data_IF_255493559350
#
_entry.id   IF_255493559350
#
_cell.length_a   1.000
_cell.length_b   1.000
_cell.length_c   1.000
_cell.angle_alpha   90.00
_cell.angle_beta   90.00
_cell.angle_gamma   90.00
#
_symmetry.space_group_name_H-M   'P 1'
#
loop_
_entity.id
_entity.type
_entity.pdbx_description
1 polymer ?
#
# COMPACT_ATOMS: atom_id res chain seq x y z
N UNK A 1 -12.40 -1.58 -36.62
CA UNK A 1 -11.76 -1.96 -36.26
C UNK A 1 -12.45 -1.41 -34.84
N UNK A 2 -12.52 -2.60 -34.06
CA UNK A 2 -13.16 -2.34 -32.39
C UNK A 2 -11.89 -2.03 -31.72
N UNK A 3 -10.68 -2.50 -32.23
CA UNK A 3 -9.52 -1.99 -31.19
C UNK A 3 -9.01 -0.49 -31.69
N UNK A 4 -9.50 -0.27 -32.52
CA UNK A 4 -9.28 1.41 -32.94
C UNK A 4 -10.22 2.31 -32.38
N UNK A 5 -11.31 1.78 -31.88
CA UNK A 5 -12.51 2.38 -31.56
C UNK A 5 -12.46 2.60 -29.55
N UNK A 6 -12.14 1.51 -29.27
CA UNK A 6 -11.60 1.37 -27.51
C UNK A 6 -10.89 2.39 -27.13
N UNK A 7 -9.16 2.60 -28.25
CA UNK A 7 -8.47 3.64 -27.99
C UNK A 7 -8.31 4.90 -28.04
N UNK A 8 -9.68 5.07 -29.20
CA UNK A 8 -10.31 6.79 -29.67
C UNK A 8 -11.00 7.03 -28.20
N UNK A 9 -12.02 6.07 -27.64
CA UNK A 9 -12.74 6.17 -26.74
C UNK A 9 -12.24 6.44 -25.20
N UNK A 10 -10.97 5.32 -25.32
CA UNK A 10 -9.45 5.93 -24.05
C UNK A 10 -9.33 6.83 -24.18
N UNK A 11 -8.26 7.63 -24.95
CA UNK A 11 -8.20 8.58 -24.90
C UNK A 11 -8.77 9.82 -24.68
N UNK A 12 -9.99 10.26 -24.99
CA UNK A 12 -10.92 10.82 -24.51
C UNK A 12 -10.95 10.95 -23.24
N UNK A 13 -11.62 10.28 -22.44
CA UNK A 13 -11.45 9.72 -21.44
C UNK A 13 -10.37 10.04 -20.25
N UNK A 14 -9.08 9.50 -21.04
CA UNK A 14 -7.91 9.73 -20.16
C UNK A 14 -7.81 11.25 -20.10
N UNK A 15 -7.87 12.54 -21.12
CA UNK A 15 -7.84 13.64 -21.18
C UNK A 15 -8.48 14.44 -20.11
N UNK A 16 -10.09 13.72 -20.23
CA UNK A 16 -10.99 13.99 -19.37
C UNK A 16 -10.56 13.97 -17.65
N UNK A 17 -10.14 12.96 -17.67
CA UNK A 17 -10.31 12.33 -16.42
C UNK A 17 -8.83 12.74 -15.70
N UNK A 18 -7.28 13.25 -16.45
CA UNK A 18 -6.31 14.17 -16.07
C UNK A 18 -6.64 15.53 -15.56
N UNK A 19 -7.69 16.22 -16.25
CA UNK A 19 -8.08 17.18 -16.25
C UNK A 19 -9.16 17.59 -14.99
N UNK A 20 -10.01 16.56 -14.65
CA UNK A 20 -11.09 16.38 -13.38
C UNK A 20 -10.10 16.25 -11.96
N UNK A 21 -9.32 15.76 -12.25
CA UNK A 21 -8.72 14.84 -11.07
C UNK A 21 -6.87 15.20 -10.66
N UNK A 22 -7.11 16.61 -11.72
CA UNK A 22 -5.63 17.39 -11.67
C UNK A 22 -4.62 16.76 -11.37
N UNK A 23 -4.51 15.95 -12.23
CA UNK A 23 -3.25 14.51 -12.42
C UNK A 23 -2.17 15.43 -13.38
N UNK A 24 -1.05 15.45 -12.58
CA UNK A 24 0.45 15.86 -13.45
C UNK A 24 1.77 15.27 -12.83
N UNK A 25 2.88 15.67 -13.74
CA UNK A 25 3.78 14.99 -13.99
C UNK A 25 4.48 14.39 -14.82
N UNK A 26 4.70 13.39 -15.02
CA UNK A 26 5.13 12.33 -15.97
C UNK A 26 3.89 11.73 -16.32
N UNK A 27 3.38 11.28 -17.38
CA UNK A 27 1.96 10.40 -17.54
C UNK A 27 2.29 9.49 -18.48
N UNK A 28 2.43 8.12 -18.78
CA UNK A 28 2.15 7.47 -19.69
C UNK A 28 1.08 6.68 -19.42
N UNK A 29 0.38 6.76 -20.70
CA UNK A 29 -0.84 6.01 -21.07
C UNK A 29 -0.80 4.52 -22.01
N UNK A 30 -0.75 3.75 -21.51
CA UNK A 30 -0.78 1.98 -22.09
C UNK A 30 -2.51 2.10 -23.00
N UNK A 31 -2.20 1.56 -24.10
CA UNK A 31 -3.24 1.77 -24.95
C UNK A 31 -3.08 -0.04 -25.73
N UNK A 32 -4.38 -0.22 -25.85
CA UNK A 32 -4.12 -2.06 -26.75
C UNK A 32 -3.25 -1.87 -28.08
N UNK A 33 -2.58 -2.71 -28.34
CA UNK A 33 -1.80 -2.72 -29.12
C UNK A 33 -2.55 -2.50 -30.63
N UNK A 34 -2.02 -1.96 -31.43
CA UNK A 34 -2.58 -1.24 -32.48
C UNK A 34 -1.18 -1.51 -33.99
N UNK A 35 -1.54 -2.75 -34.82
CA UNK A 35 -0.83 -3.01 -35.80
C UNK A 35 -0.26 -1.77 -36.72
N UNK A 36 -1.01 -1.19 -36.68
CA UNK A 36 -0.86 0.11 -37.98
C UNK A 36 -0.85 1.51 -38.01
N UNK A 37 0.23 1.91 -38.43
CA UNK A 37 1.08 3.16 -38.16
C UNK A 37 -0.24 4.13 -38.28
N UNK A 38 -1.33 4.28 -38.83
CA UNK A 38 -2.37 4.89 -39.12
C UNK A 38 -2.84 4.97 -37.96
N UNK A 39 -3.28 3.91 -37.44
CA UNK A 39 -4.05 3.73 -36.45
C UNK A 39 -3.67 4.60 -35.16
N UNK A 40 -2.40 4.28 -34.77
CA UNK A 40 -1.75 4.88 -33.82
C UNK A 40 -1.93 6.54 -34.20
N UNK A 41 -1.35 7.02 -35.42
CA UNK A 41 -1.55 8.46 -35.53
C UNK A 41 -3.02 9.02 -35.21
N UNK A 42 -4.22 8.34 -35.43
CA UNK A 42 -5.66 9.13 -35.42
C UNK A 42 -5.64 8.83 -33.91
N UNK A 43 -4.99 7.90 -33.19
CA UNK A 43 -5.51 7.83 -31.48
C UNK A 43 -4.66 9.21 -31.01
N UNK A 44 -3.13 9.44 -31.10
CA UNK A 44 -2.48 10.04 -30.73
C UNK A 44 -3.16 11.98 -31.31
N UNK A 45 -3.45 11.86 -32.36
CA UNK A 45 -4.22 13.26 -32.87
C UNK A 45 -5.01 13.14 -31.91
N UNK A 46 -5.84 12.23 -31.80
CA UNK A 46 -7.58 12.96 -30.84
C UNK A 46 -7.11 12.94 -29.45
N UNK A 47 -6.02 12.89 -28.94
CA UNK A 47 -5.85 12.84 -27.72
C UNK A 47 -5.01 14.13 -27.59
N UNK A 48 -4.43 14.81 -28.96
CA UNK A 48 -3.42 15.80 -28.44
C UNK A 48 -4.80 17.01 -28.52
N UNK A 49 -5.99 16.69 -29.61
CA UNK A 49 -7.28 17.31 -29.83
C UNK A 49 -7.83 17.67 -28.20
N UNK A 50 -8.07 16.95 -27.56
CA UNK A 50 -8.50 16.35 -26.32
C UNK A 50 -7.74 17.33 -25.10
N UNK A 51 -6.55 17.27 -25.38
CA UNK A 51 -5.11 18.48 -24.36
C UNK A 51 -5.11 19.34 -24.31
N UNK A 52 -5.27 20.14 -25.53
CA UNK A 52 -5.95 21.58 -26.23
C UNK A 52 -6.81 21.96 -25.53
N UNK A 53 -7.54 21.42 -24.70
CA UNK A 53 -8.80 22.07 -24.25
C UNK A 53 -8.17 22.17 -22.87
N UNK A 54 -7.01 21.80 -22.20
CA UNK A 54 -6.69 21.51 -21.19
C UNK A 54 -5.72 23.03 -20.92
N UNK A 55 -6.08 23.95 -20.02
CA UNK A 55 -5.64 25.05 -19.32
C UNK A 55 -3.95 24.91 -18.68
N UNK A 56 -3.34 23.90 -18.54
CA UNK A 56 -2.37 23.73 -17.97
C UNK A 56 -1.17 22.75 -19.29
N UNK A 57 -2.03 22.70 -20.50
CA UNK A 57 -1.06 22.72 -21.79
C UNK A 57 -0.21 21.37 -21.21
N UNK A 58 -0.96 20.23 -21.62
CA UNK A 58 0.26 19.08 -21.41
C UNK A 58 1.07 18.86 -23.13
N UNK A 59 1.90 18.36 -22.72
CA UNK A 59 3.04 17.85 -23.97
C UNK A 59 3.02 16.36 -24.25
N UNK A 60 2.49 15.89 -25.68
CA UNK A 60 3.34 14.80 -25.91
C UNK A 60 4.41 14.60 -26.01
N UNK A 61 5.57 14.00 -25.06
CA UNK A 61 7.14 13.80 -25.49
C UNK A 61 7.01 12.44 -26.57
N UNK A 62 6.62 11.55 -26.51
CA UNK A 62 6.87 10.32 -27.68
C UNK A 62 5.64 9.12 -27.48
N UNK A 63 5.49 8.86 -28.46
CA UNK A 63 4.84 7.60 -28.88
C UNK A 63 5.69 6.21 -29.11
N UNK A 64 5.46 5.22 -28.55
CA UNK A 64 6.21 3.76 -28.76
C UNK A 64 5.48 3.24 -29.58
N UNK A 65 6.32 1.97 -30.42
CA UNK A 65 5.48 1.08 -31.04
C UNK A 65 4.81 -0.01 -30.58
N UNK A 66 4.84 0.01 -29.35
CA UNK A 66 3.80 -0.91 -28.55
C UNK A 66 2.57 -0.41 -28.35
N UNK A 67 2.40 1.08 -28.66
CA UNK A 67 1.49 1.93 -27.91
C UNK A 67 1.25 3.04 -27.20
N UNK A 68 2.52 3.00 -26.30
CA UNK A 68 2.68 3.45 -25.01
C UNK A 68 2.81 5.54 -25.22
N UNK A 69 2.02 6.15 -24.72
CA UNK A 69 1.73 7.65 -24.93
C UNK A 69 2.87 8.01 -23.69
N UNK A 70 3.73 8.65 -23.76
CA UNK A 70 4.52 9.60 -22.94
C UNK A 70 4.11 10.73 -23.08
N UNK A 71 3.84 11.77 -21.94
CA UNK A 71 3.12 13.05 -22.14
C UNK A 71 3.56 13.59 -20.56
N UNK A 72 3.49 14.87 -20.63
CA UNK A 72 3.79 15.50 -19.43
C UNK A 72 2.67 16.35 -19.09
N UNK A 73 2.11 17.08 -17.98
CA UNK A 73 1.26 17.85 -17.49
C UNK A 73 2.10 18.69 -16.51
N UNK A 74 1.99 19.89 -16.23
CA UNK A 74 2.35 20.70 -15.52
C UNK A 74 1.17 20.71 -14.29
N UNK A 75 1.75 20.48 -12.61
CA UNK A 75 0.46 20.30 -11.63
C UNK A 75 0.57 21.91 -11.46
N UNK A 76 -0.51 22.56 -11.09
CA UNK A 76 -1.12 23.95 -10.76
C UNK A 76 -1.49 23.87 -9.98
N UNK A 77 -2.26 22.72 -9.21
CA UNK A 77 -3.08 22.97 -7.74
C UNK A 77 -2.60 21.47 -7.21
N UNK A 78 -3.40 20.92 -6.22
CA UNK A 78 -3.41 19.63 -5.86
C UNK A 78 -4.12 19.30 -6.37
N UNK A 79 -4.15 17.60 -6.35
CA UNK A 79 -5.17 16.86 -6.81
C UNK A 79 -6.36 16.41 -6.09
N UNK A 80 -7.48 15.96 -6.64
CA UNK A 80 -8.67 16.42 -6.29
C UNK A 80 -8.69 15.19 -5.10
N UNK A 81 -8.18 14.06 -4.98
CA UNK A 81 -8.31 12.99 -3.66
C UNK A 81 -7.23 13.85 -2.71
N UNK A 82 -6.58 14.44 -2.94
CA UNK A 82 -5.79 15.59 -1.96
C UNK A 82 -6.72 16.57 -1.26
N UNK A 83 -7.59 16.85 -2.30
CA UNK A 83 -8.96 18.11 -1.38
C UNK A 83 -9.45 17.16 -1.01
N UNK A 84 -10.23 16.04 -1.62
CA UNK A 84 -11.26 15.66 -0.86
C UNK A 84 -10.98 14.63 0.10
N UNK A 85 -10.08 13.89 0.19
CA UNK A 85 -9.38 12.89 1.04
C UNK A 85 -8.46 13.12 2.08
N UNK A 86 -8.58 12.40 3.12
CA UNK A 86 -7.56 12.35 4.18
C UNK A 86 -6.56 10.95 4.37
N UNK A 87 -5.58 11.08 5.10
CA UNK A 87 -4.47 10.12 5.13
C UNK A 87 -5.51 8.85 5.84
N UNK A 88 -5.74 7.74 5.18
CA UNK A 88 -6.29 6.43 5.50
C UNK A 88 -5.49 6.28 7.32
N UNK A 89 -6.38 6.28 8.30
CA UNK A 89 -5.53 5.98 9.70
C UNK A 89 -5.37 4.94 9.86
N UNK A 90 -5.74 3.76 9.07
CA UNK A 90 -5.18 2.31 9.00
C UNK A 90 -4.31 2.15 8.71
N UNK A 91 -4.08 2.56 7.69
CA UNK A 91 -2.78 2.35 6.88
C UNK A 91 -1.97 3.53 6.63
N UNK A 92 -1.99 4.26 7.18
CA UNK A 92 -1.41 5.67 7.33
C UNK A 92 -0.80 6.03 5.83
N UNK A 93 -1.69 5.83 4.70
CA UNK A 93 -1.36 5.91 3.48
C UNK A 93 -0.55 4.98 2.50
N UNK A 94 0.02 3.70 3.43
CA UNK A 94 0.34 2.41 2.44
C UNK A 94 -0.20 1.87 1.91
N UNK A 95 -1.61 1.79 2.08
CA UNK A 95 -2.42 1.34 1.08
C UNK A 95 -2.48 -0.14 1.29
N UNK A 96 -1.77 -0.71 1.98
CA UNK A 96 -1.85 -2.18 2.79
C UNK A 96 -1.48 -1.74 4.57
N UNK A 97 -1.77 -3.58 4.94
CA UNK A 97 -0.88 -3.43 6.74
C UNK A 97 -0.21 -4.70 6.33
N UNK A 98 0.34 -5.05 7.70
CA UNK A 98 0.84 -6.72 7.83
C UNK A 98 -0.18 -7.43 8.46
N UNK A 99 0.12 -8.98 7.82
CA UNK A 99 -1.07 -9.50 8.35
C UNK A 99 -1.15 -10.49 9.72
N UNK A 100 -1.93 -10.32 10.55
CA UNK A 100 -2.06 -10.84 12.09
C UNK A 100 -1.02 -12.06 12.00
N UNK A 101 -0.50 -12.83 11.03
CA UNK A 101 0.40 -13.99 11.06
C UNK A 101 1.87 -13.33 11.12
N UNK A 102 2.00 -12.25 10.10
CA UNK A 102 3.26 -11.60 10.16
C UNK A 102 3.70 -10.80 11.73
N UNK A 103 2.47 -10.45 12.08
CA UNK A 103 2.78 -9.54 13.54
C UNK A 103 2.84 -10.52 14.85
N UNK A 104 2.51 -11.66 14.74
CA UNK A 104 2.34 -12.97 15.63
C UNK A 104 4.07 -13.35 15.35
N UNK A 105 4.29 -13.52 14.48
CA UNK A 105 5.77 -14.04 14.01
C UNK A 105 6.93 -13.08 14.75
N UNK A 106 6.41 -11.61 14.57
CA UNK A 106 7.43 -10.42 15.12
C UNK A 106 7.57 -10.37 16.65
N UNK A 107 5.89 -10.76 17.19
CA UNK A 107 6.03 -10.63 18.53
C UNK A 107 6.83 -12.21 19.14
N UNK A 108 7.11 -13.24 18.56
CA UNK A 108 7.47 -13.94 18.83
C UNK A 108 9.26 -13.70 18.60
N UNK A 109 9.56 -13.13 17.89
CA UNK A 109 11.44 -12.74 17.64
C UNK A 109 11.36 -12.01 18.71
N UNK A 110 10.40 -11.19 19.32
CA UNK A 110 10.90 -9.66 20.23
C UNK A 110 10.67 -10.68 21.59
N UNK A 111 9.73 -12.01 21.66
CA UNK A 111 9.94 -12.49 23.36
C UNK A 111 11.13 -13.19 23.48
N UNK A 112 11.42 -13.60 21.99
CA UNK A 112 13.27 -14.66 22.43
C UNK A 112 14.14 -13.55 22.35
N UNK A 113 13.80 -12.38 22.11
CA UNK A 113 14.95 -11.14 22.02
C UNK A 113 14.85 -10.53 23.37
N UNK A 114 13.91 -10.29 24.45
CA UNK A 114 13.50 -10.13 25.73
C UNK A 114 14.24 -11.07 26.48
N UNK A 115 13.72 -12.24 26.10
CA UNK A 115 14.45 -13.65 27.38
C UNK A 115 15.99 -13.76 27.46
N UNK A 116 16.63 -13.24 26.53
CA UNK A 116 17.68 -13.44 26.59
C UNK A 116 18.38 -12.82 27.49
N UNK A 117 17.54 -11.96 28.20
CA UNK A 117 18.16 -10.75 29.28
C UNK A 117 17.94 -11.41 30.28
N UNK A 118 18.76 -11.88 31.40
CA UNK A 118 18.71 -12.65 32.68
C UNK A 118 18.00 -12.04 33.89
N UNK A 119 17.69 -10.79 33.77
CA UNK A 119 16.76 -9.71 34.64
C UNK A 119 15.22 -10.39 34.78
N UNK A 120 14.75 -10.31 33.26
CA UNK A 120 13.46 -10.89 33.09
C UNK A 120 12.79 -11.90 33.28
N UNK A 121 11.84 -12.42 34.50
CA UNK A 121 11.48 -13.53 34.65
C UNK A 121 9.86 -13.79 34.33
N UNK A 122 9.08 -12.43 33.96
CA UNK A 122 7.78 -12.53 32.94
C UNK A 122 7.80 -12.07 31.69
N UNK A 123 6.87 -12.42 30.99
CA UNK A 123 6.78 -11.36 29.79
C UNK A 123 5.17 -10.78 29.83
N UNK A 124 5.00 -9.83 29.67
CA UNK A 124 3.33 -9.48 29.13
C UNK A 124 3.43 -8.82 27.99
N UNK A 125 2.33 -9.94 27.14
CA UNK A 125 2.30 -9.21 25.99
C UNK A 125 0.98 -8.67 25.42
N UNK A 126 1.34 -7.39 24.98
CA UNK A 126 -0.42 -6.67 24.46
C UNK A 126 -0.30 -6.63 23.41
N UNK A 127 -1.32 -7.23 22.72
CA UNK A 127 -2.14 -7.05 21.38
C UNK A 127 -3.12 -6.98 20.88
N UNK A 128 -3.82 -6.66 19.87
CA UNK A 128 -5.09 -7.18 19.16
C UNK A 128 -5.55 -8.43 19.50
N UNK A 129 -6.96 -8.45 19.54
CA UNK A 129 -7.38 -10.08 20.20
C UNK A 129 -7.12 -10.71 18.71
N UNK A 130 -6.95 -10.41 18.01
CA UNK A 130 -7.28 -11.63 16.49
C UNK A 130 -5.47 -11.96 16.62
N UNK A 131 -4.49 -10.99 17.27
CA UNK A 131 -3.35 -11.64 17.08
C UNK A 131 -2.93 -12.17 18.05
N UNK A 132 -3.24 -11.87 19.67
CA UNK A 132 -3.44 -12.83 20.44
C UNK A 132 -3.84 -14.50 20.53
N UNK A 133 -5.58 -14.50 19.49
CA UNK A 133 -5.42 -15.52 18.95
C UNK A 133 -4.46 -16.71 18.19
N UNK A 134 -4.01 -15.97 17.64
CA UNK A 134 -2.87 -16.80 16.26
C UNK A 134 -2.31 -17.42 17.74
N UNK A 135 -1.21 -16.54 18.54
CA UNK A 135 -0.35 -16.93 19.71
C UNK A 135 -1.25 -18.05 20.16
N UNK A 136 -2.01 -17.84 20.62
CA UNK A 136 -2.45 -18.71 22.25
C UNK A 136 -3.02 -19.91 21.31
N UNK A 137 -3.51 -20.19 19.86
CA UNK A 137 -4.26 -21.56 18.95
C UNK A 137 -3.11 -21.71 18.38
N UNK A 138 -2.94 -21.13 17.55
CA UNK A 138 -1.98 -21.73 15.92
C UNK A 138 -0.51 -22.03 16.47
N UNK A 139 0.05 -21.02 17.69
CA UNK A 139 1.57 -20.99 17.69
C UNK A 139 2.13 -21.12 19.43
N UNK A 140 0.82 -22.03 19.76
CA UNK A 140 0.99 -22.60 21.40
C UNK A 140 2.10 -23.22 21.56
N UNK A 141 2.72 -24.23 21.21
CA UNK A 141 3.70 -24.84 21.10
C UNK A 141 5.17 -24.51 20.81
N UNK A 142 4.61 -23.27 19.89
CA UNK A 142 6.07 -22.60 19.86
C UNK A 142 6.56 -21.44 21.19
N UNK A 143 5.27 -20.90 21.59
CA UNK A 143 5.10 -20.17 22.93
C UNK A 143 5.62 -21.55 24.20
N UNK A 144 5.12 -22.50 24.54
CA UNK A 144 5.32 -23.13 25.50
C UNK A 144 6.63 -23.89 25.12
N UNK A 145 7.39 -24.24 24.00
CA UNK A 145 8.56 -24.07 23.68
C UNK A 145 9.51 -22.78 24.09
N UNK A 146 9.62 -21.66 24.11
CA UNK A 146 10.02 -20.81 24.41
C UNK A 146 9.86 -20.50 26.45
N UNK A 147 9.27 -20.95 26.95
CA UNK A 147 9.01 -20.69 28.40
C UNK A 147 9.94 -21.61 28.96
N UNK A 148 9.89 -23.20 28.05
CA UNK A 148 10.78 -24.14 28.88
C UNK A 148 12.29 -23.67 28.94
N UNK A 149 12.10 -23.65 27.17
CA UNK A 149 14.19 -23.33 26.85
C UNK A 149 14.47 -22.14 27.75
N UNK A 150 14.03 -21.17 28.19
CA UNK A 150 14.66 -19.53 28.76
C UNK A 150 13.93 -20.10 30.15
N UNK A 151 12.38 -21.04 30.28
CA UNK A 151 12.12 -20.94 32.47
C UNK A 151 11.79 -19.81 32.59
N UNK A 152 11.05 -19.07 31.70
CA UNK A 152 9.91 -18.14 31.98
C UNK A 152 8.28 -17.81 31.58
N UNK A 153 7.98 -17.35 31.83
CA UNK A 153 6.78 -17.22 31.90
C UNK A 153 6.06 -16.27 30.64
N UNK A 154 5.11 -16.40 29.95
CA UNK A 154 4.51 -15.73 28.98
C UNK A 154 3.19 -15.34 29.29
N UNK A 155 2.55 -14.24 29.47
CA UNK A 155 0.98 -14.04 29.77
C UNK A 155 0.91 -12.74 28.46
N UNK A 156 -0.60 -13.79 27.88
CA UNK A 156 -1.20 -12.61 26.44
C UNK A 156 -2.64 -11.69 27.10
N UNK A 157 -2.26 -10.42 26.53
CA UNK A 157 -3.23 -9.87 27.06
C UNK A 157 -3.76 -9.18 25.85
N UNK A 158 -5.22 -9.46 25.76
CA UNK A 158 -6.13 -9.03 24.46
C UNK A 158 -6.42 -7.37 24.45
N UNK A 159 -6.04 -6.25 23.39
CA UNK A 159 -6.12 -4.68 24.19
C UNK A 159 -7.42 -4.60 22.51
N UNK A 160 -8.54 -4.09 22.62
CA UNK A 160 -9.51 -4.26 21.86
C UNK A 160 -8.93 -3.04 20.72
N UNK A 161 -8.88 -1.91 21.13
CA UNK A 161 -8.67 -0.84 20.64
C UNK A 161 -6.89 -0.43 20.44
N UNK A 162 -6.70 -1.34 20.22
CA UNK A 162 -4.81 -1.38 19.54
C UNK A 162 -5.50 -1.99 18.05
N UNK A 163 -4.47 -0.96 17.36
CA UNK A 163 -4.42 -1.30 15.59
C UNK A 163 -3.73 -2.72 15.75
N UNK A 164 -3.85 -3.00 14.69
CA UNK A 164 -3.88 -4.90 14.29
C UNK A 164 -2.38 -5.06 14.42
N UNK A 165 -1.49 -3.86 14.27
CA UNK A 165 0.19 -4.03 14.26
C UNK A 165 0.38 -3.10 15.14
N UNK A 166 0.00 -2.92 16.05
CA UNK A 166 0.20 -2.39 17.80
C UNK A 166 0.25 -3.49 18.64
N UNK A 167 1.37 -3.33 19.01
CA UNK A 167 1.91 -4.33 20.03
C UNK A 167 2.91 -4.17 20.63
N UNK A 168 2.68 -4.29 22.77
CA UNK A 168 3.72 -4.08 23.46
C UNK A 168 4.22 -5.64 24.17
N UNK A 169 5.29 -5.57 24.38
CA UNK A 169 6.25 -6.70 25.09
C UNK A 169 6.62 -6.45 26.27
N UNK A 170 6.36 -6.37 27.42
CA UNK A 170 6.18 -5.54 28.53
C UNK A 170 7.36 -6.89 29.17
N UNK A 171 8.64 -6.53 29.74
CA UNK A 171 9.83 -7.26 30.37
C UNK A 171 9.19 -7.27 31.72
N UNK A 172 8.71 -7.76 33.17
CA UNK A 172 8.53 -7.93 33.83
C UNK A 172 10.11 -8.44 35.04
N UNK A 173 10.72 -7.06 35.90
CA UNK A 173 11.73 -7.64 36.11
C UNK A 173 11.52 -7.79 38.20
N UNK A 174 12.46 -8.78 38.26
CA UNK A 174 12.18 -8.31 40.36
C UNK A 174 12.76 -7.41 40.49
N UNK A 175 11.75 -6.94 41.30
CA UNK A 175 12.35 -5.67 42.21
C UNK A 175 12.74 -6.54 43.50
N UNK A 176 13.78 -6.57 43.58
CA UNK A 176 15.17 -6.88 44.63
C UNK A 176 14.50 -6.27 46.00
#
# INVERSE_FOLDING_TARGET
DTILKTNLEAVKEAAYQLRLRNCGGIIIIDLIDMEREESRQKVVRALDEELKKDRSRPTIIKVSELGLIEMTRKRTRDTLVRVLGETCAHCEGRGFIKSKRTIAYELLRDIEREFIHDEVKRILIQAHPEVIDILAIDEKETLDQLEKKYRKQIYLQSIRDFHIEQFEVIGEHLNK
#
